data_IF_513165025491
#
_entry.id   IF_513165025491
#
_cell.length_a   1.000
_cell.length_b   1.000
_cell.length_c   1.000
_cell.angle_alpha   90.00
_cell.angle_beta   90.00
_cell.angle_gamma   90.00
#
_symmetry.space_group_name_H-M   'P 1'
#
loop_
_entity.id
_entity.type
_entity.pdbx_description
1 polymer ?
#
# COMPACT_ATOMS: atom_id res chain seq x y z
N UNK A 1 -14.63 10.96 -10.06
CA UNK A 1 -13.92 11.68 -8.85
C UNK A 1 -12.89 10.91 -8.48
N UNK A 2 -11.79 11.58 -8.77
CA UNK A 2 -10.77 11.49 -7.66
C UNK A 2 -10.39 11.94 -6.74
N UNK A 3 -10.35 11.18 -5.49
CA UNK A 3 -10.08 11.18 -4.02
C UNK A 3 -8.98 11.69 -4.05
N UNK A 4 -8.44 13.17 -4.78
CA UNK A 4 -7.57 13.99 -4.41
C UNK A 4 -7.31 14.44 -3.03
N UNK A 5 -6.99 13.68 -1.89
CA UNK A 5 -6.53 14.06 -0.76
C UNK A 5 -5.56 15.42 -1.01
N UNK A 6 -5.70 16.26 -0.38
CA UNK A 6 -5.05 17.50 -0.68
C UNK A 6 -3.59 16.84 -0.39
N UNK A 7 -2.37 17.39 -1.21
CA UNK A 7 -1.08 16.71 -0.94
C UNK A 7 -0.38 17.41 0.45
N UNK A 8 -1.81 17.76 1.59
CA UNK A 8 -1.04 18.25 2.50
C UNK A 8 -1.96 17.57 3.59
N UNK A 9 -2.47 16.28 3.53
CA UNK A 9 -3.99 16.05 4.43
C UNK A 9 -3.73 14.38 4.61
N UNK A 10 -2.57 13.63 4.38
CA UNK A 10 -1.83 12.14 4.43
C UNK A 10 -1.73 12.20 5.97
N UNK A 11 -2.14 11.34 6.60
CA UNK A 11 -2.46 10.69 8.13
C UNK A 11 -1.10 9.83 8.27
N UNK A 12 -0.04 11.05 9.08
CA UNK A 12 1.20 10.04 9.33
C UNK A 12 0.59 8.81 10.13
N UNK A 13 1.71 7.40 9.66
CA UNK A 13 1.33 6.04 9.86
C UNK A 13 2.78 5.91 10.66
N UNK A 14 2.51 6.11 12.09
CA UNK A 14 3.96 5.51 12.81
C UNK A 14 4.26 4.10 12.87
N UNK A 15 5.59 3.94 12.64
CA UNK A 15 6.11 2.46 12.77
C UNK A 15 6.63 1.98 14.19
N UNK A 16 7.27 0.67 14.83
CA UNK A 16 8.28 0.90 15.81
C UNK A 16 9.51 0.47 15.22
N UNK A 17 10.75 1.15 15.51
CA UNK A 17 12.18 0.78 15.09
C UNK A 17 12.49 -0.78 14.77
N UNK A 18 12.06 -1.62 16.17
CA UNK A 18 11.78 -2.84 16.68
C UNK A 18 11.59 -3.62 15.82
N UNK A 19 10.24 -3.13 14.90
CA UNK A 19 9.36 -4.25 14.33
C UNK A 19 10.07 -4.24 12.85
N UNK A 20 10.63 -3.35 12.21
CA UNK A 20 11.64 -3.05 11.41
C UNK A 20 12.84 -4.24 11.04
N UNK A 21 13.42 -3.99 12.55
CA UNK A 21 14.56 -4.34 12.72
C UNK A 21 14.83 -6.13 12.76
N UNK A 22 13.36 -6.39 13.00
CA UNK A 22 13.07 -7.79 13.20
C UNK A 22 11.90 -8.31 12.14
N UNK A 23 11.72 -7.52 10.95
CA UNK A 23 10.82 -7.73 9.86
C UNK A 23 12.05 -8.26 8.91
N UNK A 24 11.85 -9.77 8.42
CA UNK A 24 12.78 -9.68 7.01
C UNK A 24 12.10 -11.04 5.92
N UNK A 25 12.54 -10.76 4.74
CA UNK A 25 13.51 -9.45 4.20
C UNK A 25 13.52 -8.32 4.36
N UNK A 26 14.22 -7.25 4.12
CA UNK A 26 14.43 -6.02 4.19
C UNK A 26 14.96 -5.81 2.46
N UNK A 27 13.64 -5.16 1.87
CA UNK A 27 14.51 -4.33 0.58
C UNK A 27 14.41 -2.76 0.66
N UNK A 28 16.07 -2.51 0.44
CA UNK A 28 16.34 -0.95 0.51
C UNK A 28 15.91 -0.09 -0.90
N UNK A 29 15.21 1.14 -1.04
CA UNK A 29 14.42 1.65 -2.07
C UNK A 29 15.47 2.63 -1.88
N UNK A 30 16.56 3.47 -2.88
CA UNK A 30 16.56 4.54 -3.11
C UNK A 30 15.71 5.74 -3.42
N UNK A 31 15.70 6.71 -2.74
CA UNK A 31 14.44 7.68 -2.93
C UNK A 31 15.23 9.19 -2.71
N UNK A 32 15.75 10.17 -4.16
CA UNK A 32 16.20 10.69 -4.03
C UNK A 32 17.68 11.17 -2.88
N UNK A 33 17.37 11.58 -1.32
CA UNK A 33 18.85 11.15 -0.63
C UNK A 33 18.05 10.39 0.44
N UNK A 34 17.12 10.10 0.44
CA UNK A 34 16.88 9.23 1.54
C UNK A 34 16.60 7.60 0.56
N UNK A 35 16.88 6.52 1.81
CA UNK A 35 16.56 5.03 1.77
C UNK A 35 15.58 4.97 2.29
N UNK A 36 14.65 4.38 1.97
CA UNK A 36 13.41 3.84 2.27
C UNK A 36 13.68 2.24 2.18
N UNK A 37 13.36 1.35 3.66
CA UNK A 37 13.14 0.08 3.86
C UNK A 37 11.88 -0.41 3.41
N UNK A 38 11.39 -1.32 1.87
CA UNK A 38 10.41 -1.48 1.64
C UNK A 38 10.11 -3.12 2.66
N UNK A 39 8.94 -3.16 3.35
CA UNK A 39 8.12 -3.89 3.84
C UNK A 39 7.15 -5.02 3.37
N UNK A 40 7.33 -6.04 2.64
CA UNK A 40 6.04 -6.29 1.87
C UNK A 40 5.35 -6.49 3.31
N UNK A 41 3.91 -6.39 2.50
CA UNK A 41 2.88 -6.67 2.94
C UNK A 41 1.46 -7.51 1.88
N UNK A 42 1.59 -7.72 1.15
CA UNK A 42 0.59 -8.58 0.49
C UNK A 42 1.21 -8.90 -1.37
N UNK A 43 1.03 -10.53 -1.80
CA UNK A 43 0.77 -10.46 -2.96
C UNK A 43 -0.58 -10.67 -3.80
N UNK A 44 -0.99 -9.40 -4.25
CA UNK A 44 -2.62 -9.03 -4.84
C UNK A 44 -2.97 -10.52 -6.20
N UNK A 45 -3.14 -11.27 -6.17
CA UNK A 45 -3.62 -12.43 -7.10
C UNK A 45 -5.23 -11.86 -8.08
N UNK A 46 -5.04 -11.61 -9.08
CA UNK A 46 -6.13 -11.00 -9.99
C UNK A 46 -6.33 -11.80 -11.35
N UNK A 47 -7.79 -12.23 -11.51
CA UNK A 47 -7.93 -12.77 -12.77
C UNK A 47 -8.50 -11.71 -13.87
N UNK A 48 -7.61 -11.77 -14.91
CA UNK A 48 -7.73 -10.93 -16.09
C UNK A 48 -8.93 -11.92 -17.29
N UNK A 49 -9.43 -11.17 -17.25
CA UNK A 49 -10.75 -11.51 -18.03
C UNK A 49 -10.36 -11.30 -19.37
N UNK A 50 -9.65 -12.64 -20.41
CA UNK A 50 -9.47 -12.47 -21.70
C UNK A 50 -10.30 -11.79 -22.65
N UNK A 51 -9.47 -10.41 -23.29
CA UNK A 51 -10.71 -10.57 -24.31
C UNK A 51 -11.06 -10.99 -25.50
N UNK A 52 -11.74 -11.55 -25.91
CA UNK A 52 -12.43 -12.81 -26.65
C UNK A 52 -13.05 -11.78 -27.66
N UNK A 53 -12.28 -11.00 -28.37
CA UNK A 53 -12.76 -10.59 -29.87
C UNK A 53 -12.71 -11.99 -31.03
N UNK A 54 -14.26 -12.89 -30.69
CA UNK A 54 -14.74 -13.50 -32.10
C UNK A 54 -13.43 -14.66 -32.58
N UNK A 55 -14.24 -15.65 -32.36
CA UNK A 55 -14.88 -16.99 -32.79
C UNK A 55 -15.08 -18.08 -32.77
N UNK A 56 -16.65 -18.28 -33.02
CA UNK A 56 -17.32 -19.18 -32.80
C UNK A 56 -16.58 -20.26 -32.75
N UNK A 57 -16.34 -21.31 -31.73
CA UNK A 57 -15.78 -22.65 -31.52
C UNK A 57 -15.40 -22.89 -29.62
N UNK A 58 -15.84 -23.30 -29.00
CA UNK A 58 -16.18 -23.90 -27.86
C UNK A 58 -15.01 -24.17 -27.25
N UNK A 59 -13.69 -22.95 -27.60
CA UNK A 59 -12.39 -23.23 -26.45
C UNK A 59 -12.35 -22.23 -25.68
N UNK A 60 -12.79 -22.32 -24.27
CA UNK A 60 -12.39 -21.33 -23.25
C UNK A 60 -11.31 -20.85 -23.13
N UNK A 61 -10.78 -19.72 -23.54
CA UNK A 61 -9.59 -18.55 -24.11
C UNK A 61 -9.21 -18.90 -22.31
N UNK A 62 -7.80 -19.33 -22.39
CA UNK A 62 -7.23 -19.16 -21.02
C UNK A 62 -7.13 -17.82 -20.14
N UNK A 63 -7.45 -18.04 -19.36
CA UNK A 63 -8.02 -16.96 -17.65
C UNK A 63 -6.69 -16.80 -17.82
N UNK A 64 -6.00 -15.18 -18.08
CA UNK A 64 -4.47 -14.25 -17.84
C UNK A 64 -4.58 -14.03 -16.19
N UNK A 65 -3.69 -14.48 -15.78
CA UNK A 65 -3.40 -14.00 -14.16
C UNK A 65 -2.40 -12.65 -14.40
N UNK A 66 -2.59 -12.12 -13.15
CA UNK A 66 -1.41 -10.71 -12.81
C UNK A 66 -1.88 -10.38 -11.29
N UNK A 67 -0.31 -10.77 -10.82
CA UNK A 67 -0.53 -10.03 -9.21
C UNK A 67 0.27 -9.08 -9.25
N UNK A 68 -0.22 -8.18 -8.48
CA UNK A 68 0.52 -6.85 -8.10
C UNK A 68 1.05 -7.24 -6.52
N UNK A 69 2.22 -6.41 -6.14
CA UNK A 69 3.14 -6.57 -5.00
C UNK A 69 2.56 -5.40 -4.21
N UNK A 70 2.27 -5.17 -3.14
CA UNK A 70 1.96 -4.38 -2.38
C UNK A 70 3.08 -4.41 -1.23
N UNK A 71 3.50 -2.86 -1.15
CA UNK A 71 4.20 -3.12 -0.07
C UNK A 71 4.06 -1.62 0.79
N UNK A 72 4.52 -1.72 2.40
CA UNK A 72 4.65 -0.93 3.03
C UNK A 72 6.45 -0.25 3.11
N UNK A 73 6.73 1.20 2.60
CA UNK A 73 7.71 1.65 2.50
C UNK A 73 8.25 2.39 4.22
N UNK A 74 9.30 2.33 4.75
CA UNK A 74 9.32 2.93 6.09
C UNK A 74 10.53 3.90 6.08
N UNK A 75 10.38 5.10 5.97
CA UNK A 75 10.79 6.17 6.03
C UNK A 75 11.93 6.76 7.30
N UNK A 76 13.26 7.05 7.28
CA UNK A 76 13.84 7.04 8.66
C UNK A 76 13.51 8.22 9.61
N UNK A 77 11.86 8.70 9.28
CA UNK A 77 11.21 9.53 10.42
C UNK A 77 11.01 8.64 11.11
N UNK A 78 10.45 7.53 10.53
CA UNK A 78 9.45 6.69 11.64
C UNK A 78 8.40 6.41 11.31
N UNK A 79 7.68 6.85 9.89
CA UNK A 79 6.61 6.56 9.49
C UNK A 79 7.23 6.10 8.55
N UNK A 80 5.38 5.28 7.70
CA UNK A 80 5.10 4.60 6.59
C UNK A 80 4.34 5.18 5.49
N UNK A 81 4.69 4.80 4.48
CA UNK A 81 3.86 5.20 3.11
C UNK A 81 3.68 3.83 2.19
N UNK A 82 2.21 3.68 1.33
CA UNK A 82 2.26 2.50 1.03
C UNK A 82 2.49 2.61 -0.60
N UNK A 83 2.79 1.27 -1.44
CA UNK A 83 3.13 0.89 -2.87
C UNK A 83 2.57 -0.28 -3.05
N UNK A 84 2.32 0.07 -4.76
CA UNK A 84 2.00 -1.28 -5.21
C UNK A 84 2.67 -1.43 -6.68
N UNK A 85 3.18 -2.79 -6.70
CA UNK A 85 3.74 -2.32 -7.82
C UNK A 85 5.32 -2.63 -7.70
N UNK A 86 5.91 -3.22 -9.24
CA UNK A 86 7.49 -3.48 -9.37
C UNK A 86 8.22 -1.86 -8.95
N UNK A 87 8.48 -1.69 -7.90
CA UNK A 87 9.58 -0.35 -7.53
C UNK A 87 10.16 0.46 -8.11
N UNK A 88 9.34 0.98 -9.21
CA UNK A 88 10.15 1.88 -10.34
C UNK A 88 9.54 3.34 -10.18
N UNK A 89 8.41 3.49 -9.63
CA UNK A 89 7.36 4.62 -9.76
C UNK A 89 7.12 4.97 -8.06
N UNK A 90 8.13 5.56 -7.33
CA UNK A 90 7.92 5.94 -6.04
C UNK A 90 6.66 6.94 -6.21
N UNK A 91 5.39 6.78 -5.37
CA UNK A 91 4.29 7.81 -5.22
C UNK A 91 5.33 9.24 -4.40
N UNK A 92 4.84 10.74 -4.80
CA UNK A 92 5.46 11.83 -4.19
C UNK A 92 4.93 11.44 -2.95
N UNK A 93 6.33 11.63 -2.18
CA UNK A 93 6.79 11.37 -0.93
C UNK A 93 5.77 12.80 -0.18
N UNK A 94 4.60 12.72 1.16
CA UNK A 94 4.49 13.28 2.01
C UNK A 94 5.88 14.36 2.63
N UNK A 95 5.31 15.47 2.86
CA UNK A 95 6.82 16.03 3.90
C UNK A 95 6.97 15.32 5.02
N UNK A 96 6.23 14.44 5.89
CA UNK A 96 6.55 13.93 7.05
C UNK A 96 7.38 13.06 7.02
N UNK A 97 7.45 11.99 5.48
CA UNK A 97 8.55 11.03 5.35
C UNK A 97 9.74 11.81 4.68
N UNK A 98 10.58 13.02 4.83
CA UNK A 98 11.46 13.60 4.75
C UNK A 98 12.77 13.59 5.45
N UNK A 99 13.79 13.63 5.14
CA UNK A 99 14.81 12.94 5.68
C UNK A 99 15.37 14.06 7.26
N UNK A 100 15.10 12.96 8.18
CA UNK A 100 15.60 13.86 9.48
C UNK A 100 14.27 13.86 10.44
N UNK A 101 14.30 14.22 11.39
CA UNK A 101 13.43 14.55 12.93
C UNK A 101 11.67 15.62 12.08
N UNK A 102 10.80 15.00 11.79
CA UNK A 102 9.56 15.16 11.09
C UNK A 102 8.97 15.96 12.63
N UNK A 103 8.80 17.18 13.23
CA UNK A 103 7.67 17.85 13.66
C UNK A 103 6.56 17.92 12.90
N UNK A 104 5.51 16.87 13.28
CA UNK A 104 4.06 16.87 13.12
C UNK A 104 3.40 18.33 13.45
N UNK A 105 2.49 18.31 12.47
CA UNK A 105 1.83 19.68 13.22
C UNK A 105 0.55 18.60 14.39
N UNK A 106 -0.07 20.07 15.19
CA UNK A 106 -0.54 19.18 16.03
C UNK A 106 -1.90 18.46 16.01
N UNK A 107 -2.55 18.94 14.62
CA UNK A 107 -3.66 18.45 13.78
C UNK A 107 -2.76 17.02 13.09
N UNK A 108 -1.89 16.75 12.89
CA UNK A 108 -1.14 15.36 12.02
C UNK A 108 -1.32 14.60 13.37
N UNK A 109 -0.69 15.57 14.65
CA UNK A 109 0.05 14.47 15.83
C UNK A 109 -1.36 13.79 16.45
N UNK A 110 -2.24 14.47 16.42
CA UNK A 110 -3.78 13.71 17.14
C UNK A 110 -4.20 12.67 15.37
N UNK A 111 -4.64 12.84 14.70
CA UNK A 111 -4.56 12.03 13.49
C UNK A 111 -4.02 10.88 13.60
N UNK A 112 -2.33 10.90 14.10
CA UNK A 112 -1.49 9.56 13.46
C UNK A 112 -1.87 8.47 13.99
N UNK A 113 -1.52 7.70 13.41
CA UNK A 113 -1.86 5.89 13.53
C UNK A 113 -0.92 5.39 13.62
N UNK A 114 -0.90 4.27 14.77
CA UNK A 114 0.20 3.63 14.62
C UNK A 114 -0.08 2.05 13.87
N UNK A 115 1.06 1.55 13.55
CA UNK A 115 1.37 0.18 12.63
C UNK A 115 1.72 -0.54 13.28
N UNK A 116 1.31 -1.39 14.39
CA UNK A 116 2.17 -2.47 15.00
C UNK A 116 2.60 -3.94 14.65
N UNK A 117 1.48 -4.20 13.58
CA UNK A 117 2.04 -5.97 12.38
C UNK A 117 1.32 -5.13 11.20
N UNK A 118 2.19 -5.13 9.89
CA UNK A 118 1.84 -5.65 8.94
C UNK A 118 0.90 -6.41 8.11
N UNK A 119 0.60 -7.36 9.33
CA UNK A 119 0.02 -8.90 8.65
C UNK A 119 -1.56 -8.17 9.26
N UNK A 120 -1.43 -7.56 10.16
CA UNK A 120 -2.91 -7.29 10.16
C UNK A 120 -3.62 -6.00 9.93
N UNK A 121 -2.78 -5.27 9.72
CA UNK A 121 -3.05 -4.07 8.41
C UNK A 121 -3.29 -4.49 7.13
N UNK A 122 -3.16 -5.74 6.53
CA UNK A 122 -2.64 -6.34 5.32
C UNK A 122 -4.39 -7.17 5.40
N UNK A 123 -4.51 -7.61 6.70
CA UNK A 123 -5.86 -8.73 6.37
C UNK A 123 -7.24 -7.84 6.61
N UNK A 124 -7.20 -6.27 7.33
CA UNK A 124 -7.70 -5.38 7.24
C UNK A 124 -8.08 -5.09 5.87
N UNK A 125 -6.96 -4.49 5.11
CA UNK A 125 -6.80 -4.12 3.93
C UNK A 125 -7.58 -5.08 2.97
N UNK A 126 -7.37 -5.90 2.79
CA UNK A 126 -8.30 -7.06 1.95
C UNK A 126 -9.70 -7.01 2.47
N UNK A 127 -10.01 -6.85 3.34
CA UNK A 127 -11.32 -6.93 3.61
C UNK A 127 -12.51 -6.04 3.16
N UNK A 128 -11.71 -5.03 2.74
CA UNK A 128 -12.38 -3.92 1.57
C UNK A 128 -13.25 -5.07 0.15
N UNK A 129 -14.13 -4.64 -0.02
CA UNK A 129 -15.04 -5.36 -1.11
C UNK A 129 -14.37 -5.16 -2.73
N UNK A 130 -13.97 -3.70 -2.79
CA UNK A 130 -12.94 -3.83 -4.36
C UNK A 130 -11.85 -4.21 -4.42
N UNK A 131 -10.88 -4.89 -3.67
CA UNK A 131 -10.13 -5.46 -3.42
C UNK A 131 -10.13 -7.10 -3.44
N UNK A 132 -11.79 -7.22 -3.29
CA UNK A 132 -11.97 -8.92 -3.35
C UNK A 132 -12.73 -9.26 -4.79
N UNK A 133 -12.81 -8.09 -5.82
CA UNK A 133 -13.37 -8.41 -6.84
C UNK A 133 -12.25 -9.00 -7.98
N UNK A 134 -12.56 -9.60 -9.24
CA UNK A 134 -11.81 -9.77 -10.26
C UNK A 134 -11.78 -9.16 -10.94
N UNK A 135 -10.52 -8.41 -11.30
CA UNK A 135 -10.39 -6.89 -12.02
C UNK A 135 -9.74 -7.31 -13.84
N UNK A 136 -10.13 -6.55 -14.96
CA UNK A 136 -9.07 -7.31 -15.85
C UNK A 136 -7.86 -6.37 -15.93
N UNK A 137 -7.08 -6.93 -16.16
CA UNK A 137 -5.55 -6.21 -16.33
C UNK A 137 -5.57 -4.55 -16.51
N UNK A 138 -6.69 -4.17 -17.64
CA UNK A 138 -6.36 -2.77 -18.36
C UNK A 138 -6.83 -1.77 -16.90
N UNK A 139 -6.57 -2.95 -15.55
CA UNK A 139 -7.71 -2.33 -14.48
C UNK A 139 -6.15 -1.45 -13.36
N UNK A 140 -5.28 -2.69 -13.91
CA UNK A 140 -4.09 -2.81 -13.40
C UNK A 140 -3.86 -1.43 -11.73
N UNK A 141 -4.11 -0.55 -12.39
CA UNK A 141 -3.31 1.32 -11.73
C UNK A 141 -4.72 1.13 -10.96
N UNK A 142 -5.47 0.99 -11.34
CA UNK A 142 -6.70 1.43 -10.41
C UNK A 142 -6.64 0.34 -9.29
N UNK A 143 -6.57 -1.07 -9.09
CA UNK A 143 -5.75 -2.09 -8.46
C UNK A 143 -4.76 -1.57 -7.64
N UNK A 144 -3.86 -1.26 -8.26
CA UNK A 144 -2.43 -0.59 -7.14
C UNK A 144 -2.91 0.81 -6.74
N UNK A 145 -3.80 1.69 -6.94
CA UNK A 145 -4.80 2.68 -6.55
C UNK A 145 -5.44 2.83 -4.97
N UNK A 146 -6.27 1.50 -5.74
CA UNK A 146 -7.40 1.04 -4.29
C UNK A 146 -6.69 0.31 -3.37
N UNK A 147 -5.71 -0.44 -3.24
CA UNK A 147 -4.55 -1.15 -2.13
C UNK A 147 -4.33 -0.01 -1.27
N UNK A 148 -3.23 1.16 -2.06
CA UNK A 148 -2.95 2.31 -1.00
C UNK A 148 -4.03 2.66 -0.54
N UNK A 149 -5.40 2.91 -0.81
CA UNK A 149 -6.60 4.03 -0.26
C UNK A 149 -6.83 2.56 1.07
N UNK A 150 -6.98 1.42 0.53
CA UNK A 150 -7.49 0.19 1.58
C UNK A 150 -6.59 0.22 2.64
N UNK A 151 -5.21 0.51 2.27
CA UNK A 151 -4.26 0.45 3.52
C UNK A 151 -4.04 1.72 4.22
N UNK A 152 -4.42 2.76 3.98
CA UNK A 152 -4.85 4.10 4.70
C UNK A 152 -6.62 3.92 5.51
N UNK A 153 -7.04 3.22 4.89
CA UNK A 153 -8.36 3.30 5.40
C UNK A 153 -8.26 1.98 6.43
N UNK A 154 -7.70 1.24 6.51
CA UNK A 154 -7.83 0.13 7.56
C UNK A 154 -7.03 1.26 8.81
N UNK A 155 -5.44 1.49 8.23
CA UNK A 155 -4.85 2.87 9.48
C UNK A 155 -6.04 3.53 10.18
N UNK A 156 -7.09 4.25 9.54
CA UNK A 156 -7.98 5.14 9.91
C UNK A 156 -8.81 4.34 10.41
N UNK A 157 -9.71 3.08 10.26
CA UNK A 157 -10.97 2.81 10.64
C UNK A 157 -10.55 1.66 11.77
N UNK A 158 -9.22 1.19 11.90
CA UNK A 158 -9.10 0.20 13.17
C UNK A 158 -7.96 0.81 14.14
N UNK A 159 -9.06 0.77 15.44
CA UNK A 159 -8.16 1.03 16.53
C UNK A 159 -6.92 0.26 16.71
N UNK A 160 -5.81 0.27 17.48
CA UNK A 160 -4.31 0.05 17.17
C UNK A 160 -4.37 -1.57 16.91
N UNK A 161 -3.45 -1.35 15.82
CA UNK A 161 -3.56 -3.15 15.30
C UNK A 161 -2.64 -3.80 16.32
N UNK A 162 -2.60 -4.09 17.06
CA UNK A 162 -2.41 -5.33 18.59
C UNK A 162 -1.30 -4.37 19.47
N UNK A 163 -1.77 -4.40 20.87
CA UNK A 163 -2.32 -5.94 21.73
C UNK A 163 -3.19 -5.25 22.33
N UNK A 164 -4.18 -6.12 22.48
CA UNK A 164 -5.19 -6.51 24.30
C UNK A 164 -4.66 -8.05 24.52
#
# INVERSE_FOLDING_TARGET
MSFFFPHHWQVPVAFSQRYIDAFKPQQQLQHHDMVLVALDCAELFFEAQGRTRGKRGGSRSPRAHYSIHGSALAAPSGFLTFTAGTGCELPTLPPFLQVGPVELTAQQEAAKRQVLSLHSLTDKALSFRFLRLVHPQNMEDQVRRAWIISCYLACLLHEPMGLT
#
